data_IF_237453277659
#
_entry.id   IF_237453277659
#
_cell.length_a   1.000
_cell.length_b   1.000
_cell.length_c   1.000
_cell.angle_alpha   90.00
_cell.angle_beta   90.00
_cell.angle_gamma   90.00
#
_symmetry.space_group_name_H-M   'P 1'
#
loop_
_entity.id
_entity.type
_entity.pdbx_description
1 polymer ?
#
# COMPACT_ATOMS: atom_id res chain seq x y z
N UNK A 1 0.47 -2.79 12.53
CA UNK A 1 0.26 -1.76 11.74
C UNK A 1 2.02 -1.55 11.50
N UNK A 2 1.94 -1.11 10.16
CA UNK A 2 3.30 -0.84 9.05
C UNK A 2 3.37 0.73 8.19
N UNK A 3 4.62 1.11 8.19
CA UNK A 3 4.18 2.32 7.57
C UNK A 3 5.03 2.04 6.69
N UNK A 4 4.85 2.63 4.91
CA UNK A 4 5.87 2.90 4.28
C UNK A 4 5.49 3.43 2.86
N UNK A 5 6.27 3.63 1.91
CA UNK A 5 6.04 5.01 1.19
C UNK A 5 5.64 4.58 -0.32
N UNK A 6 4.70 5.30 -0.78
CA UNK A 6 3.99 5.21 -1.83
C UNK A 6 5.26 5.39 -3.07
N UNK A 7 5.56 4.37 -3.88
CA UNK A 7 6.44 4.33 -4.64
C UNK A 7 5.79 4.69 -6.29
N UNK A 8 4.09 4.11 -6.42
CA UNK A 8 3.43 4.10 -7.37
C UNK A 8 1.80 4.50 -7.12
N UNK A 9 1.32 5.62 -7.67
CA UNK A 9 0.07 5.79 -7.64
C UNK A 9 -0.71 5.48 -8.93
N UNK A 10 -1.33 4.42 -8.42
CA UNK A 10 -2.09 4.07 -10.41
C UNK A 10 -2.93 5.23 -10.94
N UNK A 11 -2.80 6.04 -11.67
CA UNK A 11 -3.75 6.51 -12.47
C UNK A 11 -5.30 7.15 -12.18
N UNK A 12 -5.60 5.56 -11.49
CA UNK A 12 -7.31 5.46 -11.76
C UNK A 12 -7.29 4.63 -10.42
N UNK A 13 -8.59 4.58 -9.37
CA UNK A 13 -8.96 4.07 -8.28
C UNK A 13 -9.34 2.20 -8.48
N UNK A 14 -9.18 1.60 -9.74
CA UNK A 14 -9.36 0.61 -9.97
C UNK A 14 -8.15 -0.05 -10.74
N UNK A 15 -6.50 0.47 -10.80
CA UNK A 15 -5.79 -0.25 -11.25
C UNK A 15 -4.87 0.24 -9.79
N UNK A 16 -3.81 -1.29 -10.25
CA UNK A 16 -3.12 -1.56 -8.89
C UNK A 16 -1.85 -0.41 -8.81
N UNK A 17 -1.61 0.03 -7.29
CA UNK A 17 -0.91 0.93 -6.75
C UNK A 17 0.85 -0.19 -6.37
N UNK A 18 1.60 0.60 -5.80
CA UNK A 18 2.67 -0.61 -5.29
C UNK A 18 3.26 1.20 -3.64
N UNK A 19 3.25 0.42 -2.72
CA UNK A 19 4.10 0.76 -1.44
C UNK A 19 5.32 -0.07 -1.12
N UNK A 20 6.30 0.56 -0.73
CA UNK A 20 7.68 -0.08 -0.16
C UNK A 20 7.79 0.35 1.04
N UNK A 21 7.68 -0.78 1.85
CA UNK A 21 8.39 -0.61 3.40
C UNK A 21 9.38 0.08 3.68
N UNK A 22 9.98 -0.26 4.70
CA UNK A 22 11.82 0.24 5.04
C UNK A 22 12.40 -0.49 5.45
N UNK A 23 12.43 -1.73 5.03
CA UNK A 23 13.21 -2.97 4.82
C UNK A 23 13.37 -3.34 3.15
N UNK A 24 12.22 -2.43 2.52
CA UNK A 24 12.77 -2.44 0.87
C UNK A 24 11.51 -3.10 0.21
N UNK A 25 10.80 -3.57 1.00
CA UNK A 25 9.83 -5.03 0.03
C UNK A 25 9.00 -4.09 -0.14
N UNK A 26 8.22 -4.51 -1.41
CA UNK A 26 7.02 -3.71 -2.19
C UNK A 26 5.64 -4.58 -2.24
N UNK A 27 4.68 -3.81 -1.49
CA UNK A 27 3.66 -4.09 -1.47
C UNK A 27 2.77 -3.82 -2.37
N UNK A 28 1.60 -4.51 -3.22
CA UNK A 28 0.48 -4.17 -4.04
C UNK A 28 -0.83 -3.52 -3.58
N UNK A 29 -1.29 -2.46 -3.68
CA UNK A 29 -2.32 -1.89 -3.03
C UNK A 29 -2.89 -1.09 -3.81
N UNK A 30 -4.55 -1.69 -3.88
CA UNK A 30 -5.66 -1.18 -4.76
C UNK A 30 -5.40 0.32 -4.61
N UNK A 31 -5.05 1.34 -5.64
CA UNK A 31 -5.53 2.53 -6.10
C UNK A 31 -6.72 3.29 -5.49
N UNK A 32 -7.96 2.87 -4.64
CA UNK A 32 -9.12 3.20 -4.44
C UNK A 32 -8.99 2.88 -3.13
N UNK A 33 -8.31 2.14 -2.57
CA UNK A 33 -7.84 2.02 -1.23
C UNK A 33 -6.72 3.40 -0.42
N UNK A 34 -6.03 3.68 -1.47
CA UNK A 34 -5.07 5.25 -1.51
C UNK A 34 -6.00 6.19 -1.50
N UNK A 35 -5.36 6.89 -0.23
CA UNK A 35 -6.46 8.72 0.46
C UNK A 35 -6.03 8.97 -0.66
N UNK A 36 -7.36 10.21 -1.04
CA UNK A 36 -7.34 10.86 -2.07
C UNK A 36 -6.58 12.22 -1.96
N UNK A 37 -5.07 12.41 -2.65
CA UNK A 37 -4.32 13.50 -2.27
C UNK A 37 -3.26 13.15 -1.66
N UNK A 38 -2.88 11.32 -1.22
CA UNK A 38 -1.46 11.40 -1.53
C UNK A 38 -0.61 11.15 -2.78
N UNK A 39 0.82 10.97 -3.14
CA UNK A 39 1.23 11.08 -4.42
C UNK A 39 2.63 10.10 -3.97
N UNK A 40 3.37 9.80 -5.51
CA UNK A 40 4.37 8.88 -4.57
C UNK A 40 5.63 9.77 -4.00
N UNK A 41 6.19 8.96 -3.27
CA UNK A 41 7.14 9.74 -2.49
C UNK A 41 6.39 9.96 -1.19
N UNK A 42 5.23 9.75 -0.74
CA UNK A 42 4.51 10.01 0.77
C UNK A 42 4.53 8.85 1.43
N UNK A 43 4.22 9.33 2.79
CA UNK A 43 4.11 8.13 3.81
C UNK A 43 2.86 7.69 3.75
N UNK A 44 2.32 6.59 4.12
CA UNK A 44 1.23 5.70 3.96
C UNK A 44 1.62 4.54 5.13
N UNK A 45 0.42 4.72 6.20
CA UNK A 45 0.29 3.80 7.38
C UNK A 45 -1.15 2.13 6.18
N UNK A 46 -0.03 1.06 6.88
CA UNK A 46 -1.15 0.10 6.31
C UNK A 46 -0.95 -1.04 6.91
N UNK A 47 -2.09 -1.88 6.97
CA UNK A 47 -1.77 -3.48 7.54
C UNK A 47 -1.87 -4.15 6.32
N UNK A 48 -0.96 -5.42 7.00
CA UNK A 48 -0.56 -6.33 5.74
C UNK A 48 -1.79 -7.11 6.59
N UNK A 49 -2.41 -8.13 5.88
CA UNK A 49 -2.92 -9.52 5.76
C UNK A 49 -1.73 -10.30 5.83
N UNK A 50 -1.41 -11.40 6.59
CA UNK A 50 -0.96 -12.62 6.43
C UNK A 50 -1.69 -14.02 6.46
N UNK A 51 -2.86 -13.84 6.10
CA UNK A 51 -3.98 -14.95 6.44
C UNK A 51 -3.37 -16.39 5.88
N UNK A 52 -2.35 -16.04 5.05
CA UNK A 52 -1.82 -17.60 4.32
C UNK A 52 -0.28 -17.73 4.30
N UNK A 53 0.08 -17.98 4.84
CA UNK A 53 1.98 -18.44 4.74
C UNK A 53 2.09 -18.57 3.24
N UNK A 54 1.58 -19.06 2.40
CA UNK A 54 1.84 -19.37 1.13
C UNK A 54 1.42 -18.50 0.33
N UNK A 55 0.70 -17.52 0.58
CA UNK A 55 -0.17 -16.31 -0.20
C UNK A 55 1.12 -15.10 -0.17
N UNK A 56 1.37 -14.40 -0.91
CA UNK A 56 2.30 -13.01 -0.97
C UNK A 56 1.24 -12.20 -0.35
N UNK A 57 1.51 -11.47 1.43
CA UNK A 57 0.98 -10.68 1.99
C UNK A 57 0.48 -9.11 1.28
N UNK A 58 -0.49 -9.01 1.42
CA UNK A 58 -2.06 -7.95 0.52
C UNK A 58 -1.79 -6.57 1.91
N UNK A 59 -1.64 -5.27 1.28
CA UNK A 59 -2.36 -4.32 1.91
C UNK A 59 -3.95 -5.23 1.57
N UNK A 60 -4.72 -4.61 2.97
CA UNK A 60 -5.77 -4.73 3.58
C UNK A 60 -6.63 -3.80 3.99
N UNK A 61 -6.04 -2.92 4.38
CA UNK A 61 -6.75 -1.39 4.86
C UNK A 61 -5.64 -0.09 5.01
N UNK A 62 -6.09 1.11 4.28
CA UNK A 62 -4.76 2.02 4.80
C UNK A 62 -5.81 2.92 5.32
N UNK A 63 -4.68 3.67 6.28
CA UNK A 63 -5.77 4.74 6.98
C UNK A 63 -5.02 6.08 7.10
N UNK A 64 -5.80 7.19 7.18
CA UNK A 64 -5.61 8.12 6.74
C UNK A 64 -5.36 8.83 8.41
N UNK A 65 -3.88 9.50 9.06
CA UNK A 65 -4.01 9.62 9.90
C UNK A 65 -3.86 11.57 10.17
#
# INVERSE_FOLDING_TARGET
MAIGKVIRIPPNGYTWGQVRDEYGNSWSVRGRDIPSGKSAGDDLAYRLDFSSPTDSPRIVSIEDD
#
